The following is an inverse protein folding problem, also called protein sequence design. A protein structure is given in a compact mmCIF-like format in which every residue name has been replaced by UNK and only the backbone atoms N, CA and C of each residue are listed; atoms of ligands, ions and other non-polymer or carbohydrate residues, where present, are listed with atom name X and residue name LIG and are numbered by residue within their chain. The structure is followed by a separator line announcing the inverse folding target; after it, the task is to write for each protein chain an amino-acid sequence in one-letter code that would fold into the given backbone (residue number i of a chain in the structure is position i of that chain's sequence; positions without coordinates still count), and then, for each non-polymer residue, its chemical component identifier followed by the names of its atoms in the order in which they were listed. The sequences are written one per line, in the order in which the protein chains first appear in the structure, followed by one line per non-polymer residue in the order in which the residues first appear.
data_IF_818937689925
#
_entry.id   IF_818937689925
#
_cell.length_a   1.000
_cell.length_b   1.000
_cell.length_c   1.000
_cell.angle_alpha   90.00
_cell.angle_beta   90.00
_cell.angle_gamma   90.00
#
_symmetry.space_group_name_H-M   'P 1'
#
loop_
_entity.id
_entity.type
_entity.pdbx_description
1 polymer ?
2 polymer ?
3 non-polymer ?
4 water ?
#
# COMPACT_ATOMS: atom_id res chain seq x y z
N UNK A 3 21.98 14.72 5.25
CA UNK A 3 21.54 13.39 5.62
C UNK A 3 20.17 13.00 5.07
N UNK A 4 19.19 12.86 5.97
CA UNK A 4 17.81 12.51 5.60
C UNK A 4 16.79 12.85 6.72
N UNK A 5 15.76 13.62 6.36
CA UNK A 5 14.67 13.96 7.28
C UNK A 5 13.37 13.19 6.97
N UNK A 6 13.40 12.36 5.93
CA UNK A 6 12.33 11.39 5.66
C UNK A 6 12.88 9.96 5.79
N UNK A 7 12.52 9.28 6.87
CA UNK A 7 12.93 7.88 7.09
C UNK A 7 11.72 6.95 7.34
N UNK A 8 11.89 5.65 7.09
CA UNK A 8 10.85 4.67 7.44
C UNK A 8 11.17 4.00 8.78
N UNK A 9 10.15 3.39 9.39
CA UNK A 9 10.28 2.75 10.70
C UNK A 9 9.27 1.63 10.85
N UNK A 10 9.47 0.77 11.85
CA UNK A 10 8.64 -0.44 12.00
C UNK A 10 7.24 -0.15 12.50
N UNK A 11 6.37 -1.15 12.39
CA UNK A 11 5.08 -1.07 13.04
C UNK A 11 5.11 -2.08 14.18
N UNK A 12 4.88 -1.58 15.38
CA UNK A 12 4.93 -2.38 16.59
C UNK A 12 3.56 -2.21 17.24
N UNK A 13 3.24 -3.06 18.24
CA UNK A 13 2.01 -2.83 19.03
C UNK A 13 1.99 -1.49 19.80
N UNK A 14 3.10 -0.77 19.80
CA UNK A 14 3.23 0.47 20.56
C UNK A 14 2.88 1.68 19.68
N UNK A 15 2.93 1.49 18.36
CA UNK A 15 2.60 2.56 17.41
C UNK A 15 1.46 2.20 16.45
N UNK A 16 0.66 1.21 16.84
CA UNK A 16 -0.41 0.71 15.98
C UNK A 16 -1.58 1.70 15.80
N UNK A 17 -1.95 2.40 16.88
CA UNK A 17 -3.06 3.35 16.82
C UNK A 17 -2.72 4.54 15.91
N UNK A 18 -1.43 4.86 15.84
CA UNK A 18 -0.97 5.89 14.93
C UNK A 18 -1.07 5.46 13.45
N UNK A 19 -0.74 4.20 13.16
CA UNK A 19 -0.92 3.67 11.82
C UNK A 19 -2.40 3.70 11.44
N UNK A 20 -3.24 3.36 12.41
CA UNK A 20 -4.68 3.28 12.21
C UNK A 20 -5.28 4.66 11.97
N UNK A 21 -4.82 5.65 12.73
CA UNK A 21 -5.32 7.01 12.60
C UNK A 21 -5.04 7.52 11.19
N UNK A 22 -3.78 7.37 10.76
CA UNK A 22 -3.32 7.74 9.42
C UNK A 22 -4.22 7.19 8.31
N UNK A 23 -4.50 5.89 8.38
CA UNK A 23 -5.36 5.25 7.41
C UNK A 23 -6.77 5.83 7.39
N UNK A 24 -7.22 6.33 8.54
CA UNK A 24 -8.57 6.87 8.59
C UNK A 24 -8.62 8.17 7.80
N UNK A 25 -7.55 8.95 7.92
CA UNK A 25 -7.46 10.24 7.27
C UNK A 25 -7.15 10.15 5.77
N UNK A 26 -6.27 9.23 5.41
CA UNK A 26 -5.80 9.09 4.04
C UNK A 26 -6.78 8.37 3.10
N UNK A 27 -7.42 7.30 3.56
CA UNK A 27 -8.32 6.52 2.71
C UNK A 27 -9.79 6.64 3.12
N UNK A 28 -10.70 6.73 2.12
CA UNK A 28 -12.15 6.85 2.32
C UNK A 28 -12.82 5.54 2.68
N UNK A 29 -12.05 4.47 2.85
CA UNK A 29 -12.61 3.23 3.38
C UNK A 29 -12.11 3.02 4.80
N UNK A 30 -12.88 2.27 5.58
CA UNK A 30 -12.46 1.95 6.94
C UNK A 30 -12.18 0.47 7.08
N UNK A 31 -11.06 0.18 7.72
CA UNK A 31 -10.66 -1.20 7.98
C UNK A 31 -10.94 -1.50 9.44
N UNK A 32 -11.40 -2.71 9.75
CA UNK A 32 -11.50 -3.08 11.16
C UNK A 32 -10.19 -3.65 11.66
N UNK A 33 -10.14 -4.00 12.94
CA UNK A 33 -8.88 -4.36 13.58
C UNK A 33 -8.30 -5.73 13.19
N UNK A 34 -9.01 -6.50 12.37
CA UNK A 34 -8.41 -7.69 11.78
C UNK A 34 -7.21 -7.24 10.96
N UNK A 35 -7.45 -6.25 10.11
CA UNK A 35 -6.43 -5.61 9.29
C UNK A 35 -5.19 -5.29 10.11
N UNK A 36 -5.41 -4.65 11.25
CA UNK A 36 -4.29 -4.14 12.04
C UNK A 36 -3.62 -5.23 12.87
N UNK A 37 -4.30 -6.35 13.05
CA UNK A 37 -3.72 -7.50 13.76
C UNK A 37 -2.82 -8.27 12.80
N UNK A 38 -3.29 -8.44 11.57
CA UNK A 38 -2.58 -9.19 10.53
C UNK A 38 -1.26 -8.54 10.13
N UNK A 39 -1.26 -7.21 10.07
CA UNK A 39 -0.09 -6.46 9.64
C UNK A 39 1.01 -6.43 10.70
N UNK A 40 0.65 -6.78 11.94
CA UNK A 40 1.64 -6.92 13.01
C UNK A 40 2.48 -8.18 12.77
N UNK A 41 2.01 -9.06 11.89
CA UNK A 41 2.65 -10.37 11.66
C UNK A 41 3.48 -10.45 10.39
N UNK A 42 3.48 -9.38 9.61
CA UNK A 42 4.16 -9.41 8.31
C UNK A 42 5.52 -8.71 8.37
N UNK A 43 5.83 -8.14 9.55
CA UNK A 43 7.10 -7.49 9.83
C UNK A 43 7.53 -6.39 8.87
N UNK A 44 8.38 -6.75 7.90
CA UNK A 44 8.94 -5.82 6.93
C UNK A 44 7.95 -5.34 5.86
N UNK A 45 6.89 -6.11 5.65
CA UNK A 45 5.84 -5.77 4.69
C UNK A 45 4.90 -4.65 5.19
N UNK A 46 5.22 -4.05 6.34
CA UNK A 46 4.46 -2.90 6.84
C UNK A 46 5.38 -1.91 7.57
N UNK A 47 5.52 -0.71 7.01
CA UNK A 47 6.34 0.36 7.58
C UNK A 47 5.56 1.67 7.77
N UNK A 48 5.95 2.47 8.75
CA UNK A 48 5.43 3.83 8.84
C UNK A 48 6.44 4.78 8.21
N UNK A 49 5.95 5.89 7.65
CA UNK A 49 6.83 6.90 7.05
C UNK A 49 6.91 8.07 8.00
N UNK A 50 8.12 8.49 8.35
CA UNK A 50 8.25 9.65 9.23
C UNK A 50 8.82 10.90 8.57
N UNK A 51 8.23 12.04 8.94
CA UNK A 51 8.77 13.36 8.64
C UNK A 51 9.19 13.94 10.01
N UNK A 52 10.42 13.62 10.43
CA UNK A 52 10.96 13.99 11.75
C UNK A 52 10.11 13.52 12.95
N UNK A 53 9.86 12.21 13.06
CA UNK A 53 9.11 11.62 14.19
C UNK A 53 7.63 12.00 14.27
N UNK A 54 7.14 12.61 13.20
CA UNK A 54 5.71 12.74 12.94
C UNK A 54 5.36 11.66 11.91
N UNK A 55 4.38 10.81 12.21
CA UNK A 55 3.95 9.80 11.26
C UNK A 55 3.09 10.46 10.17
N UNK A 56 3.55 10.41 8.92
CA UNK A 56 2.87 11.09 7.82
C UNK A 56 2.14 10.16 6.84
N UNK A 57 2.59 8.91 6.79
CA UNK A 57 1.97 7.88 5.98
C UNK A 57 2.41 6.47 6.39
N UNK A 58 2.03 5.48 5.58
CA UNK A 58 2.42 4.08 5.79
C UNK A 58 2.17 3.23 4.54
N UNK A 59 2.86 2.09 4.46
CA UNK A 59 2.53 1.05 3.48
C UNK A 59 2.24 -0.27 4.23
N UNK A 60 1.20 -1.00 3.83
CA UNK A 60 0.90 -2.30 4.45
C UNK A 60 0.68 -3.40 3.41
N UNK A 61 1.48 -4.46 3.48
CA UNK A 61 1.33 -5.53 2.50
C UNK A 61 0.84 -6.83 3.07
N UNK A 62 0.61 -7.76 2.15
CA UNK A 62 0.11 -9.09 2.44
C UNK A 62 0.55 -10.05 1.31
N UNK A 63 0.81 -11.31 1.66
CA UNK A 63 1.22 -12.31 0.67
C UNK A 63 0.06 -13.25 0.28
N UNK A 64 -0.28 -13.28 -1.02
CA UNK A 64 -1.33 -14.18 -1.54
C UNK A 64 -0.73 -15.35 -2.29
N UNK A 65 -1.06 -16.56 -1.84
CA UNK A 65 -0.66 -17.77 -2.56
C UNK A 65 -1.90 -18.30 -3.29
N UNK A 66 -2.01 -17.99 -4.58
CA UNK A 66 -3.16 -18.38 -5.42
C UNK A 66 -2.81 -18.18 -6.89
N UNK A 67 -3.56 -18.84 -7.78
CA UNK A 67 -3.26 -18.87 -9.23
C UNK A 67 -1.90 -19.56 -9.45
N UNK A 68 -1.56 -20.45 -8.51
CA UNK A 68 -0.20 -21.02 -8.38
C UNK A 68 0.92 -19.96 -8.35
N UNK A 69 0.55 -18.75 -7.93
CA UNK A 69 1.49 -17.63 -7.83
C UNK A 69 1.67 -17.23 -6.37
N UNK A 70 2.87 -16.75 -6.04
CA UNK A 70 3.11 -16.05 -4.78
C UNK A 70 3.18 -14.56 -5.12
N UNK A 71 2.07 -13.85 -4.90
CA UNK A 71 1.97 -12.43 -5.25
C UNK A 71 2.12 -11.54 -4.00
N UNK A 72 2.71 -10.36 -4.15
CA UNK A 72 2.62 -9.39 -3.06
C UNK A 72 1.45 -8.42 -3.30
N UNK A 73 0.56 -8.34 -2.32
CA UNK A 73 -0.61 -7.47 -2.38
C UNK A 73 -0.43 -6.22 -1.52
N UNK A 74 -0.37 -5.06 -2.17
CA UNK A 74 -0.35 -3.80 -1.44
C UNK A 74 -1.80 -3.46 -1.01
N UNK A 75 -2.10 -3.64 0.28
CA UNK A 75 -3.43 -3.31 0.83
C UNK A 75 -3.62 -1.81 0.93
N UNK A 76 -2.62 -1.14 1.49
CA UNK A 76 -2.60 0.31 1.64
C UNK A 76 -1.20 0.89 1.42
N UNK A 77 -1.13 1.97 0.64
CA UNK A 77 0.09 2.77 0.53
C UNK A 77 -0.35 4.23 0.38
N UNK A 78 0.15 5.11 1.25
CA UNK A 78 -0.26 6.50 1.19
C UNK A 78 0.39 7.37 2.25
N UNK A 79 0.33 8.68 2.06
CA UNK A 79 0.70 9.64 3.09
C UNK A 79 -0.24 10.85 3.08
N UNK A 80 -0.33 11.53 4.22
CA UNK A 80 -1.20 12.70 4.38
C UNK A 80 -0.96 13.73 3.26
N UNK A 81 -2.01 14.45 2.86
CA UNK A 81 -1.93 15.34 1.69
C UNK A 81 -0.76 16.35 1.60
N UNK A 82 -0.47 17.08 2.69
CA UNK A 82 0.57 18.11 2.54
C UNK A 82 2.00 17.52 2.43
N UNK A 83 2.12 16.19 2.51
CA UNK A 83 3.42 15.54 2.42
C UNK A 83 3.59 14.77 1.11
N UNK A 84 2.56 14.85 0.27
CA UNK A 84 2.61 14.26 -1.05
C UNK A 84 3.59 15.03 -1.93
N UNK A 85 4.01 14.41 -3.04
CA UNK A 85 4.95 15.05 -3.99
C UNK A 85 6.25 15.43 -3.32
N UNK A 86 6.64 14.61 -2.34
CA UNK A 86 7.89 14.76 -1.61
C UNK A 86 8.78 13.54 -1.82
N UNK A 87 8.21 12.49 -2.38
CA UNK A 87 8.97 11.28 -2.63
C UNK A 87 8.73 10.23 -1.56
N UNK A 88 7.75 10.48 -0.69
CA UNK A 88 7.47 9.55 0.40
C UNK A 88 6.91 8.20 -0.14
N UNK A 89 5.92 8.25 -1.04
CA UNK A 89 5.35 7.05 -1.63
C UNK A 89 6.34 6.20 -2.43
N UNK A 90 7.20 6.88 -3.18
CA UNK A 90 8.32 6.24 -3.85
C UNK A 90 9.18 5.48 -2.85
N UNK A 91 9.48 6.13 -1.74
CA UNK A 91 10.27 5.51 -0.68
C UNK A 91 9.61 4.21 -0.22
N UNK A 92 8.29 4.23 0.00
CA UNK A 92 7.60 3.04 0.51
C UNK A 92 7.43 1.96 -0.56
N UNK A 93 7.06 2.38 -1.77
CA UNK A 93 7.01 1.46 -2.90
C UNK A 93 8.39 0.83 -3.12
N UNK A 94 9.42 1.65 -3.26
CA UNK A 94 10.78 1.11 -3.42
C UNK A 94 11.12 0.13 -2.30
N UNK A 95 10.61 0.38 -1.09
CA UNK A 95 10.81 -0.53 0.04
C UNK A 95 10.14 -1.88 -0.17
N UNK A 96 8.91 -1.87 -0.68
CA UNK A 96 8.26 -3.14 -0.92
C UNK A 96 8.97 -3.85 -2.08
N UNK A 97 9.39 -3.08 -3.09
CA UNK A 97 10.13 -3.65 -4.22
C UNK A 97 11.47 -4.27 -3.74
N UNK A 98 12.17 -3.56 -2.85
CA UNK A 98 13.44 -4.03 -2.25
C UNK A 98 13.30 -5.34 -1.48
N UNK A 99 12.10 -5.58 -0.99
CA UNK A 99 11.78 -6.76 -0.21
C UNK A 99 11.48 -7.93 -1.12
N UNK A 100 10.75 -7.64 -2.20
CA UNK A 100 10.37 -8.69 -3.14
C UNK A 100 11.59 -9.29 -3.83
N UNK A 101 12.62 -8.48 -4.04
CA UNK A 101 13.81 -8.99 -4.71
C UNK A 101 14.98 -9.31 -3.77
N UNK A 102 14.69 -9.65 -2.52
CA UNK A 102 15.71 -10.20 -1.63
C UNK A 102 15.54 -11.72 -1.49
N UNK A 103 14.45 -12.25 -2.05
CA UNK A 103 14.19 -13.70 -2.04
C UNK A 103 13.94 -14.31 -3.42
N UNK A 104 13.31 -13.54 -4.31
CA UNK A 104 13.12 -13.95 -5.69
C UNK A 104 11.99 -14.95 -5.88
N UNK A 105 11.25 -15.19 -4.81
CA UNK A 105 10.12 -16.12 -4.81
C UNK A 105 8.81 -15.48 -5.30
N UNK A 106 8.90 -14.24 -5.80
CA UNK A 106 7.70 -13.52 -6.22
C UNK A 106 7.49 -13.51 -7.74
N UNK A 107 6.25 -13.77 -8.14
CA UNK A 107 5.85 -13.64 -9.53
C UNK A 107 5.45 -12.20 -9.83
N UNK A 108 4.52 -11.68 -9.03
CA UNK A 108 4.09 -10.30 -9.19
C UNK A 108 3.71 -9.60 -7.90
N UNK A 109 3.52 -8.30 -8.01
CA UNK A 109 2.96 -7.51 -6.94
C UNK A 109 1.75 -6.79 -7.52
N UNK A 110 0.65 -6.74 -6.78
CA UNK A 110 -0.57 -6.08 -7.28
C UNK A 110 -1.32 -5.31 -6.19
N UNK A 111 -2.32 -4.54 -6.62
CA UNK A 111 -3.08 -3.71 -5.72
C UNK A 111 -4.34 -3.24 -6.40
N UNK A 112 -5.24 -2.66 -5.62
CA UNK A 112 -6.47 -2.12 -6.15
C UNK A 112 -6.45 -0.60 -6.08
N UNK A 113 -6.90 0.05 -7.15
CA UNK A 113 -7.02 1.51 -7.18
C UNK A 113 -8.38 1.92 -7.79
N UNK A 114 -9.13 2.72 -7.04
CA UNK A 114 -10.39 3.31 -7.48
C UNK A 114 -10.20 4.03 -8.83
N UNK A 115 -11.12 3.83 -9.78
CA UNK A 115 -10.90 4.33 -11.15
C UNK A 115 -10.86 5.85 -11.29
N UNK A 116 -11.30 6.56 -10.26
CA UNK A 116 -11.31 8.02 -10.28
C UNK A 116 -10.00 8.61 -9.77
N UNK A 117 -9.26 7.82 -8.99
CA UNK A 117 -8.00 8.25 -8.38
C UNK A 117 -6.88 8.35 -9.43
N UNK A 118 -6.94 9.37 -10.29
CA UNK A 118 -6.00 9.49 -11.40
C UNK A 118 -4.55 9.65 -10.93
N UNK A 119 -4.38 10.24 -9.75
CA UNK A 119 -3.04 10.52 -9.24
C UNK A 119 -2.36 9.27 -8.67
N UNK A 120 -3.15 8.30 -8.22
CA UNK A 120 -2.56 7.04 -7.82
C UNK A 120 -2.24 6.21 -9.07
N UNK A 121 -3.12 6.28 -10.08
CA UNK A 121 -2.88 5.55 -11.33
C UNK A 121 -1.57 6.03 -11.96
N UNK A 122 -1.39 7.36 -12.02
CA UNK A 122 -0.15 7.95 -12.54
C UNK A 122 1.10 7.58 -11.74
N UNK A 123 0.95 7.48 -10.43
CA UNK A 123 2.06 7.08 -9.57
C UNK A 123 2.49 5.63 -9.78
N UNK A 124 1.54 4.70 -9.92
CA UNK A 124 1.92 3.29 -10.06
C UNK A 124 2.43 2.93 -11.46
N UNK A 125 1.75 3.41 -12.49
CA UNK A 125 2.20 3.25 -13.87
C UNK A 125 3.58 3.83 -14.14
N UNK A 126 4.04 4.69 -13.24
CA UNK A 126 5.37 5.27 -13.36
C UNK A 126 6.43 4.25 -12.95
N UNK A 127 6.09 3.37 -12.01
CA UNK A 127 7.06 2.37 -11.55
C UNK A 127 6.88 1.03 -12.27
N UNK A 128 6.03 1.03 -13.29
CA UNK A 128 5.84 -0.16 -14.11
C UNK A 128 4.73 -1.09 -13.67
N UNK A 129 3.74 -0.54 -12.98
CA UNK A 129 2.50 -1.27 -12.77
C UNK A 129 1.58 -0.98 -13.99
N UNK A 130 1.02 -2.03 -14.60
CA UNK A 130 0.03 -1.86 -15.69
C UNK A 130 -1.39 -2.20 -15.18
N UNK A 131 -2.40 -1.56 -15.75
CA UNK A 131 -3.78 -1.93 -15.43
C UNK A 131 -4.14 -3.20 -16.19
N UNK A 132 -4.32 -4.28 -15.43
CA UNK A 132 -4.62 -5.60 -16.02
C UNK A 132 -6.11 -5.99 -15.96
N UNK A 133 -6.87 -5.32 -15.10
CA UNK A 133 -8.25 -5.72 -14.89
C UNK A 133 -9.03 -4.57 -14.27
N UNK A 134 -10.27 -4.38 -14.71
CA UNK A 134 -11.14 -3.42 -14.04
C UNK A 134 -12.36 -4.13 -13.43
N UNK A 135 -12.33 -4.28 -12.11
CA UNK A 135 -13.35 -5.00 -11.36
C UNK A 135 -14.47 -4.03 -11.04
N UNK A 136 -15.70 -4.37 -11.43
CA UNK A 136 -16.83 -3.48 -11.20
C UNK A 136 -17.41 -3.71 -9.82
N UNK A 137 -17.89 -2.63 -9.20
CA UNK A 137 -18.45 -2.68 -7.85
C UNK A 137 -17.53 -3.39 -6.83
N UNK A 138 -16.25 -3.02 -6.85
CA UNK A 138 -15.27 -3.59 -5.93
C UNK A 138 -15.38 -2.94 -4.56
N UNK A 139 -15.62 -1.63 -4.52
CA UNK A 139 -15.91 -0.94 -3.26
C UNK A 139 -17.40 -1.07 -2.94
N UNK A 140 -17.75 -1.10 -1.66
CA UNK A 140 -19.14 -1.31 -1.26
C UNK A 140 -19.82 0.00 -0.92
N UNK A 141 -19.11 0.82 -0.17
CA UNK A 141 -19.70 1.99 0.46
C UNK A 141 -19.44 3.34 -0.25
N UNK A 142 -18.62 3.36 -1.31
CA UNK A 142 -18.19 4.62 -1.94
C UNK A 142 -18.36 4.69 -3.48
N UNK A 143 -18.51 5.91 -4.00
CA UNK A 143 -18.60 6.13 -5.45
C UNK A 143 -17.45 7.00 -5.95
N UNK A 144 -16.88 6.67 -7.12
CA UNK A 144 -17.26 5.52 -7.94
C UNK A 144 -16.83 4.19 -7.31
N UNK A 145 -17.55 3.11 -7.62
CA UNK A 145 -17.29 1.82 -7.00
C UNK A 145 -16.24 0.94 -7.73
N UNK A 146 -15.95 1.24 -8.99
CA UNK A 146 -15.03 0.41 -9.79
C UNK A 146 -13.54 0.57 -9.44
N UNK A 147 -12.81 -0.54 -9.47
CA UNK A 147 -11.38 -0.51 -9.18
C UNK A 147 -10.50 -1.22 -10.23
N UNK A 148 -9.42 -0.54 -10.65
CA UNK A 148 -8.40 -1.13 -11.53
C UNK A 148 -7.55 -2.10 -10.73
N UNK A 149 -7.01 -3.12 -11.40
CA UNK A 149 -6.06 -4.00 -10.77
C UNK A 149 -4.71 -3.67 -11.37
N UNK A 150 -3.88 -2.93 -10.63
CA UNK A 150 -2.56 -2.58 -11.15
C UNK A 150 -1.54 -3.66 -10.74
N UNK A 151 -0.97 -4.37 -11.71
CA UNK A 151 0.01 -5.43 -11.40
C UNK A 151 1.37 -5.00 -11.94
N UNK A 152 2.44 -5.30 -11.20
CA UNK A 152 3.80 -5.22 -11.74
C UNK A 152 4.37 -6.63 -11.80
N UNK A 153 5.07 -6.96 -12.88
CA UNK A 153 5.65 -8.29 -12.98
C UNK A 153 7.09 -8.40 -12.52
N UNK A 154 7.41 -9.54 -11.93
CA UNK A 154 8.76 -9.80 -11.42
C UNK A 154 9.38 -11.01 -12.16
N UNK A 155 8.74 -12.18 -12.03
CA UNK A 155 9.16 -13.41 -12.72
C UNK A 155 8.79 -13.39 -14.20
C UNK B 1 -4.13 1.22 -2.19
N UNK B 2 -5.39 0.50 -2.32
CA UNK B 2 -6.45 0.56 -1.34
C UNK B 2 -7.39 -0.62 -1.38
N UNK B 3 -7.33 -1.48 -0.36
CA UNK B 3 -8.15 -2.69 -0.29
C UNK B 3 -9.68 -2.48 -0.09
N UNK B 4 -10.45 -3.54 -0.32
CA UNK B 4 -11.93 -3.55 -0.41
C UNK B 4 -12.84 -2.75 0.57
N UNK B 5 -13.98 -2.35 -0.02
CA UNK B 5 -15.18 -1.68 0.59
C UNK B 5 -15.06 -0.16 0.81
X LIG C 1 -0.12 12.83 -10.79
X LIG C 1 0.86 12.62 -11.71
X LIG C 1 2.11 12.27 -11.29
X LIG C 1 2.27 11.79 -10.02
X LIG C 1 1.24 11.99 -9.06
X LIG C 1 0.10 12.70 -9.46
X LIG C 1 -0.37 13.73 -8.55
X LIG C 1 1.63 11.44 -7.90
X LIG C 1 2.84 10.89 -8.09
X LIG C 1 3.26 11.07 -9.36
X LIG C 1 4.52 10.65 -9.92
X LIG C 1 5.29 11.90 -10.45
X LIG C 1 5.85 11.91 -11.83
X LIG C 1 6.17 12.28 -9.23
X LIG C 1 7.37 12.85 -9.46
X LIG C 1 7.55 14.40 -9.25
X LIG C 1 8.97 14.81 -9.61
X LIG C 1 6.57 15.11 -10.18
X LIG C 1 7.27 14.82 -7.79
X LIG C 1 6.26 11.00 -8.48
X LIG C 1 5.38 9.99 -9.01
X LIG C 1 5.93 11.32 -7.04
X LIG C 1 6.16 10.23 -6.20
X LIG C 1 5.92 10.51 -4.67
X LIG C 1 6.33 11.95 -4.36
X LIG C 1 6.76 9.52 -3.87
X LIG C 1 4.37 10.24 -4.45
X LIG C 1 3.53 10.56 -3.13
X LIG C 1 4.44 10.49 -1.90
X LIG C 1 2.91 11.95 -3.29
X LIG C 1 2.40 9.46 -2.98
X LIG C 1 0.37 8.51 -3.64
X LIG C 1 1.78 8.85 -4.09
X LIG C 1 -0.53 8.23 -4.80
X LIG C 1 0.43 7.31 -2.74
X LIG C 1 -0.14 9.72 -2.85
X LIG C 1 -0.55 10.74 -3.70
X LIG C 1 -1.26 9.42 -1.88
X LIG C 1 -1.01 9.20 -0.71
X LIG C 1 -2.65 9.42 -2.34
X LIG C 1 -3.71 9.14 -1.39
X LIG C 1 -3.63 7.68 -0.98
X LIG C 1 -4.28 6.77 -2.03
X LIG C 1 -5.25 7.16 -2.69
X LIG C 1 -3.74 5.42 -2.22
X LIG C 1 -4.38 4.55 -3.20
X LIG C 1 -3.33 3.92 -4.07
X LIG C 1 -1.73 4.05 -3.34
#
# INVERSE_FOLDING_TARGET
MKGSRIELGDVTPHNIKQLKRLNQVIFPVSYNDKFYKDVLEVGELAKLAYFNDIAVGAVCCRVDHSQNQKRLYIMTLGCLAPYRRLGIGTKMLNHVLNICEKDGTFDNIYLHVQISNESAIDFYRKFGFEIIETKKNYYKRIEPADAHVLQKNLKVPSGQNADVQKTDN
XMMAS
COA N1A C2A N3A C4A C5A C6A N6A N7A C8A N9A C1B C2B O2B C3B O3B P3B O7A O8A O9A C4B O4B C5B O5B P1A O1A O2A O3A P2A O4A O5A O6A CBP CCP CDP CEP CAP OAP C9P O9P N8P C7P C6P C5P O5P N4P C3P C2P S1P
#
